data_IF_305623475990
#
_entry.id   IF_305623475990
#
_cell.length_a   1.000
_cell.length_b   1.000
_cell.length_c   1.000
_cell.angle_alpha   90.00
_cell.angle_beta   90.00
_cell.angle_gamma   90.00
#
_symmetry.space_group_name_H-M   'P 1'
#
loop_
_entity.id
_entity.type
_entity.pdbx_description
1 polymer ?
#
# COMPACT_ATOMS: atom_id res chain seq x y z
N UNK A 1 23.67 6.02 2.89
CA UNK A 1 23.37 6.13 3.95
C UNK A 1 23.29 5.41 4.67
N UNK A 2 23.77 5.71 5.94
CA UNK A 2 23.77 4.42 6.95
C UNK A 2 22.59 4.85 8.52
N UNK A 3 22.45 3.86 8.63
CA UNK A 3 20.89 3.70 9.96
C UNK A 3 21.69 3.99 11.74
N UNK A 4 21.10 3.75 12.54
CA UNK A 4 21.20 3.56 13.27
C UNK A 4 20.34 2.74 14.01
N UNK A 5 20.71 2.16 15.16
CA UNK A 5 19.78 1.39 16.42
C UNK A 5 18.89 2.41 17.10
N UNK A 6 17.64 2.58 16.71
CA UNK A 6 16.91 3.21 17.20
C UNK A 6 16.43 5.05 16.72
N UNK A 7 16.58 4.80 15.16
CA UNK A 7 16.18 5.55 14.29
C UNK A 7 14.67 5.06 14.13
N UNK A 8 14.16 6.74 13.58
CA UNK A 8 12.71 6.15 13.06
C UNK A 8 12.84 6.53 11.85
N UNK A 9 12.02 5.45 11.28
CA UNK A 9 12.01 5.43 9.56
C UNK A 9 10.54 5.28 8.81
N UNK A 10 10.31 5.48 7.66
CA UNK A 10 9.38 5.02 7.49
C UNK A 10 9.76 4.13 6.05
N UNK A 11 9.23 2.97 6.05
CA UNK A 11 9.31 1.97 5.14
C UNK A 11 8.50 1.38 4.32
N UNK A 12 8.72 0.72 3.58
CA UNK A 12 7.58 -0.22 2.11
C UNK A 12 7.94 -1.77 2.47
N UNK A 13 7.28 -2.53 2.26
CA UNK A 13 7.34 -3.74 2.52
C UNK A 13 5.95 -4.22 2.06
N UNK A 14 6.34 -5.10 1.25
CA UNK A 14 4.74 -5.91 0.62
C UNK A 14 3.25 -5.05 0.30
N UNK A 15 3.72 -3.58 -0.19
CA UNK A 15 2.88 -2.82 -0.82
C UNK A 15 2.21 -2.13 0.62
N UNK A 16 2.88 -2.42 1.45
CA UNK A 16 2.33 -1.11 2.60
C UNK A 16 3.33 -0.25 2.85
N UNK A 17 3.04 0.43 3.61
CA UNK A 17 3.72 2.12 3.93
C UNK A 17 3.77 2.06 5.71
N UNK A 18 5.02 1.80 6.35
CA UNK A 18 4.87 1.58 7.74
C UNK A 18 5.76 3.09 8.77
N UNK A 19 5.65 3.50 9.56
CA UNK A 19 6.41 3.76 10.56
C UNK A 19 7.12 2.83 11.32
N UNK A 20 8.61 3.22 11.71
CA UNK A 20 8.87 2.37 12.68
C UNK A 20 10.11 2.77 13.19
N UNK A 21 10.50 1.73 13.85
CA UNK A 21 12.30 2.14 14.67
C UNK A 21 13.20 1.07 14.09
N UNK A 22 14.01 1.39 13.95
CA UNK A 22 15.38 0.22 13.38
C UNK A 22 15.93 -0.24 14.46
N UNK A 23 15.54 -1.68 15.41
CA UNK A 23 15.95 -2.34 16.28
C UNK A 23 17.14 -3.41 15.92
N UNK A 24 17.81 -3.35 14.62
CA UNK A 24 18.89 -4.09 14.48
C UNK A 24 19.11 -4.34 12.99
N UNK A 25 20.68 -4.29 12.69
CA UNK A 25 21.41 -3.73 11.48
C UNK A 25 22.01 -5.38 11.33
N UNK A 26 21.24 -6.10 10.99
CA UNK A 26 21.26 -7.39 10.13
C UNK A 26 22.36 -7.68 9.47
N UNK A 27 22.96 -6.84 8.46
CA UNK A 27 24.02 -6.81 7.29
C UNK A 27 24.11 -5.46 6.84
N UNK A 28 24.76 -5.27 5.89
CA UNK A 28 24.91 -4.09 5.11
C UNK A 28 23.66 -3.58 3.93
N UNK A 29 22.68 -4.35 3.75
CA UNK A 29 21.68 -4.78 3.21
C UNK A 29 20.38 -4.69 3.63
N UNK A 30 20.24 -5.40 5.12
CA UNK A 30 19.15 -5.20 5.62
C UNK A 30 18.76 -4.66 6.51
N UNK A 31 17.76 -4.16 7.39
CA UNK A 31 17.53 -3.69 8.37
C UNK A 31 16.21 -4.27 9.56
N UNK A 32 16.53 -4.78 10.78
CA UNK A 32 15.45 -5.03 11.20
C UNK A 32 14.24 -4.38 11.79
N UNK A 33 12.62 -3.53 11.26
CA UNK A 33 12.79 -2.70 11.66
C UNK A 33 11.00 -3.38 12.75
N UNK A 34 10.71 -2.28 13.80
CA UNK A 34 9.85 -2.75 14.57
C UNK A 34 8.53 -1.87 13.96
N UNK A 35 7.55 -2.37 13.72
CA UNK A 35 6.54 -1.60 13.16
C UNK A 35 5.88 -0.44 14.10
N UNK A 36 5.38 0.46 14.44
CA UNK A 36 5.16 1.50 14.96
C UNK A 36 3.77 2.07 14.92
N UNK A 37 3.29 2.38 13.49
CA UNK A 37 2.17 2.88 13.15
C UNK A 37 2.05 2.63 11.45
N UNK A 38 0.68 2.53 10.54
CA UNK A 38 0.44 1.76 9.27
C UNK A 38 0.35 3.47 8.20
N UNK A 39 1.06 3.72 7.65
CA UNK A 39 1.14 5.03 6.52
C UNK A 39 0.33 5.02 5.49
N UNK A 40 0.17 3.50 4.52
CA UNK A 40 -0.48 3.03 3.69
C UNK A 40 -0.88 1.78 3.98
N UNK A 41 -2.00 1.51 3.82
CA UNK A 41 -2.65 0.20 3.64
C UNK A 41 -1.66 -1.07 2.49
N UNK A 42 -1.25 -1.97 3.19
CA UNK A 42 -0.92 -2.77 2.13
C UNK A 42 -1.67 -2.98 0.75
N UNK A 43 -1.50 -2.71 -0.54
CA UNK A 43 -2.29 -3.05 -2.01
C UNK A 43 -2.81 -4.41 -1.60
N UNK A 44 -3.96 -4.75 -2.46
CA UNK A 44 -4.39 -6.37 -2.01
C UNK A 44 -4.40 -6.76 -3.55
N UNK A 45 -4.04 -8.26 -3.55
CA UNK A 45 -4.21 -9.06 -4.66
C UNK A 45 -2.48 -9.55 -5.02
N UNK A 46 -2.25 -9.76 -6.52
CA UNK A 46 -1.28 -10.61 -7.14
C UNK A 46 -0.34 -9.08 -7.17
N UNK A 47 1.16 -9.05 -6.51
CA UNK A 47 1.62 -7.90 -6.74
C UNK A 47 2.37 -7.52 -7.90
N UNK A 48 2.52 -9.07 -8.40
CA UNK A 48 2.96 -9.31 -9.82
C UNK A 48 2.19 -9.11 -11.24
N UNK A 49 0.87 -9.39 -10.83
CA UNK A 49 0.35 -8.46 -11.69
C UNK A 49 -0.78 -7.57 -11.52
N UNK A 50 -0.52 -6.49 -10.57
CA UNK A 50 -1.12 -5.42 -9.77
C UNK A 50 -2.63 -5.10 -11.10
N UNK A 51 -3.77 -4.68 -9.67
CA UNK A 51 -4.85 -3.74 -10.75
C UNK A 51 -5.53 -5.45 -11.33
N UNK A 52 -5.25 -6.52 -11.56
CA UNK A 52 -5.74 -7.22 -11.89
C UNK A 52 -6.62 -8.46 -11.17
N UNK A 53 -8.03 -8.12 -11.49
CA UNK A 53 -9.37 -9.09 -10.20
C UNK A 53 -9.45 -10.68 -10.66
N UNK A 54 -8.52 -11.28 -11.98
CA UNK A 54 -8.82 -12.54 -12.48
C UNK A 54 -7.56 -13.15 -12.06
N UNK A 55 -6.55 -12.83 -11.45
CA UNK A 55 -6.02 -13.69 -11.20
C UNK A 55 -6.26 -15.09 -10.40
N UNK A 56 -5.41 -16.09 -10.78
CA UNK A 56 -5.64 -17.21 -9.93
C UNK A 56 -5.72 -17.25 -8.66
N UNK A 57 -4.95 -16.48 -8.09
CA UNK A 57 -4.96 -16.40 -6.72
C UNK A 57 -4.53 -14.73 -6.31
N UNK A 58 -5.74 -13.89 -5.55
CA UNK A 58 -5.98 -12.88 -5.43
C UNK A 58 -5.94 -12.50 -3.63
N UNK A 59 -4.33 -12.56 -3.21
CA UNK A 59 -4.27 -12.86 -1.71
C UNK A 59 -4.63 -11.23 -1.37
N UNK A 60 -5.52 -11.70 -0.06
CA UNK A 60 -6.06 -10.74 1.40
C UNK A 60 -4.95 -10.03 1.93
N UNK A 61 -4.66 -9.04 1.80
CA UNK A 61 -3.05 -8.17 2.28
C UNK A 61 -3.54 -8.18 4.11
N UNK A 62 -2.77 -8.42 4.49
CA UNK A 62 -2.96 -7.49 6.40
C UNK A 62 -1.89 -6.51 6.62
N UNK A 63 -2.44 -5.51 7.00
CA UNK A 63 -0.96 -4.63 7.02
C UNK A 63 -0.39 -5.39 8.66
N UNK A 64 1.04 -5.30 8.55
CA UNK A 64 1.58 -5.59 9.96
C UNK A 64 1.42 -5.10 11.39
N UNK A 65 1.09 -5.84 12.29
CA UNK A 65 0.74 -5.64 13.26
C UNK A 65 2.03 -4.63 14.40
N UNK A 66 1.33 -4.30 15.15
CA UNK A 66 2.31 -2.96 16.70
C UNK A 66 2.78 -3.76 16.60
N UNK A 67 4.13 -3.57 16.57
CA UNK A 67 5.58 -4.00 17.48
C UNK A 67 5.96 -5.19 16.72
N UNK A 68 5.18 -6.00 15.49
CA UNK A 68 6.20 -6.91 14.94
C UNK A 68 7.45 -6.48 14.30
N UNK A 69 8.10 -7.31 14.59
CA UNK A 69 9.58 -6.86 13.92
C UNK A 69 9.28 -7.76 12.15
N UNK A 70 9.92 -6.97 11.06
CA UNK A 70 10.03 -7.25 10.03
C UNK A 70 11.32 -7.10 9.21
N UNK A 71 12.29 -7.90 8.58
CA UNK A 71 13.17 -7.66 7.95
C UNK A 71 12.89 -6.91 6.83
N UNK A 72 13.85 -5.70 6.46
CA UNK A 72 13.34 -5.23 5.56
C UNK A 72 15.16 -4.77 4.97
N UNK A 73 15.17 -5.01 3.18
CA UNK A 73 16.17 -3.71 2.75
C UNK A 73 16.14 -2.68 3.11
N UNK A 74 17.83 -2.31 3.46
CA UNK A 74 18.03 -0.75 3.28
C UNK A 74 17.33 -0.16 2.44
N UNK A 75 17.24 -0.66 1.30
CA UNK A 75 16.69 0.65 -0.10
C UNK A 75 15.25 1.19 0.26
N UNK A 76 14.37 0.81 1.07
CA UNK A 76 12.67 0.82 0.87
C UNK A 76 12.31 1.35 2.27
N UNK A 77 14.11 1.79 3.22
CA UNK A 77 14.11 2.42 4.32
C UNK A 77 14.27 3.76 4.38
N UNK A 78 13.38 4.53 4.84
CA UNK A 78 13.97 6.01 4.70
C UNK A 78 13.94 7.02 6.60
N UNK A 79 14.92 7.82 6.88
CA UNK A 79 14.92 8.47 8.21
C UNK A 79 13.37 9.11 7.98
N UNK A 80 12.41 9.18 9.41
CA UNK A 80 11.45 9.91 9.40
C UNK A 80 12.06 10.70 10.85
N UNK A 81 11.59 12.23 10.62
CA UNK A 81 11.80 12.89 12.14
C UNK A 81 10.17 13.74 12.51
N UNK A 82 9.22 13.19 11.61
CA UNK A 82 7.87 13.42 12.33
C UNK A 82 7.40 12.51 13.52
N UNK A 83 6.58 13.34 14.00
CA UNK A 83 5.71 12.33 14.94
C UNK A 83 5.04 11.25 14.32
N UNK A 84 5.03 10.23 15.15
CA UNK A 84 4.55 8.80 14.83
C UNK A 84 2.92 8.70 15.34
N UNK A 85 2.13 8.46 14.62
CA UNK A 85 0.39 8.58 15.30
C UNK A 85 0.69 7.08 15.51
N UNK A 86 -0.22 7.03 16.51
CA UNK A 86 -0.94 6.05 17.21
C UNK A 86 -0.92 4.78 16.41
N UNK A 87 -0.95 3.44 16.39
CA UNK A 87 -0.97 2.60 15.45
C UNK A 87 -2.70 1.86 14.80
N UNK A 88 -3.86 2.03 16.00
CA UNK A 88 -4.64 1.48 15.47
C UNK A 88 -5.50 3.15 14.95
N UNK A 89 -5.33 4.05 15.13
CA UNK A 89 -5.62 5.34 14.58
C UNK A 89 -4.93 5.59 12.87
N UNK A 90 -3.94 5.19 12.80
CA UNK A 90 -3.48 4.86 11.80
C UNK A 90 -3.49 4.22 10.97
N UNK A 91 -3.69 3.24 11.62
CA UNK A 91 -4.14 1.90 10.65
C UNK A 91 -6.21 2.14 10.33
N UNK A 92 -6.80 2.54 11.06
CA UNK A 92 -7.90 2.79 10.50
C UNK A 92 -7.99 4.29 9.29
N UNK A 93 -7.15 5.19 9.77
CA UNK A 93 -6.76 5.91 8.36
C UNK A 93 -6.94 5.28 7.38
N UNK A 94 -5.44 4.90 7.37
CA UNK A 94 -5.06 3.92 6.26
C UNK A 94 -6.04 3.42 5.60
N UNK A 95 -6.73 2.51 5.94
CA UNK A 95 -7.40 0.86 5.90
C UNK A 95 -8.60 2.12 5.02
N UNK A 96 -9.64 3.19 5.53
CA UNK A 96 -10.83 4.03 4.90
C UNK A 96 -9.92 4.81 3.48
N UNK A 97 -8.45 5.48 3.93
CA UNK A 97 -8.36 5.97 2.74
C UNK A 97 -8.01 5.31 1.63
N UNK A 98 -7.63 4.11 1.79
CA UNK A 98 -7.58 2.96 0.41
C UNK A 98 -9.26 2.75 -0.24
N UNK A 99 -10.17 2.86 0.79
CA UNK A 99 -11.35 2.07 0.56
C UNK A 99 -11.63 2.85 -0.21
N UNK A 100 -11.72 4.83 0.39
CA UNK A 100 -12.31 5.73 -0.45
C UNK A 100 -11.65 5.92 -1.86
N UNK A 101 -10.24 5.64 -2.31
CA UNK A 101 -9.74 5.87 -3.17
C UNK A 101 -10.04 4.59 -4.37
N UNK A 102 -10.28 3.62 -3.39
CA UNK A 102 -10.95 2.45 -4.49
C UNK A 102 -12.08 2.36 -4.74
N UNK A 103 -12.95 3.38 -3.90
CA UNK A 103 -14.76 3.61 -4.34
C UNK A 103 -14.77 4.38 -5.56
N UNK A 104 -13.96 5.89 -5.63
CA UNK A 104 -13.84 6.69 -6.82
C UNK A 104 -13.10 6.35 -7.77
N UNK A 105 -12.13 5.06 -7.75
CA UNK A 105 -11.92 4.66 -8.83
C UNK A 105 -12.93 3.73 -9.58
N UNK A 106 -14.06 3.13 -8.65
CA UNK A 106 -14.94 2.31 -9.21
C UNK A 106 -15.79 3.40 -10.17
N UNK A 107 -16.21 3.99 -9.29
CA UNK A 107 -17.67 5.37 -9.83
C UNK A 107 -16.78 5.86 -10.82
N UNK A 108 -15.46 6.58 -10.80
CA UNK A 108 -15.23 6.75 -12.13
C UNK A 108 -14.87 5.82 -13.12
N UNK A 109 -14.97 4.98 -13.13
CA UNK A 109 -14.35 3.65 -14.11
C UNK A 109 -15.99 3.31 -14.84
N UNK A 110 -17.07 3.20 -13.94
CA UNK A 110 -18.71 3.20 -14.28
C UNK A 110 -18.88 4.06 -15.12
N UNK A 111 -18.75 5.53 -14.53
CA UNK A 111 -18.91 6.59 -15.39
C UNK A 111 -18.42 6.60 -16.56
N UNK A 112 -16.94 6.68 -16.95
CA UNK A 112 -15.90 6.13 -18.04
C UNK A 112 -16.96 5.27 -19.28
N UNK A 113 -17.27 4.10 -19.15
CA UNK A 113 -17.79 2.81 -19.76
C UNK A 113 -19.16 3.18 -20.03
N UNK A 114 -20.44 4.25 -19.36
CA UNK A 114 -21.36 4.46 -19.58
C UNK A 114 -21.16 5.42 -20.91
N UNK A 115 -19.88 6.51 -20.35
CA UNK A 115 -19.19 7.20 -21.58
C UNK A 115 -19.51 6.67 -22.63
N UNK A 116 -18.01 6.11 -22.99
CA UNK A 116 -17.82 4.84 -24.29
C UNK A 116 -18.83 4.21 -24.80
N UNK A 117 -19.76 3.24 -23.90
CA UNK A 117 -20.86 2.67 -24.32
C UNK A 117 -21.81 3.99 -25.70
N UNK A 118 -22.05 4.56 -24.74
CA UNK A 118 -22.87 5.90 -25.59
C UNK A 118 -21.72 6.01 -26.80
N UNK A 119 -20.66 6.39 -27.04
CA UNK A 119 -19.88 6.70 -28.18
C UNK A 119 -19.86 5.32 -29.07
N UNK A 120 -19.97 4.40 -28.71
CA UNK A 120 -19.36 2.65 -29.46
C UNK A 120 -21.07 3.11 -30.20
N UNK A 121 -21.99 3.47 -29.66
CA UNK A 121 -23.29 3.31 -30.47
C UNK A 121 -23.31 4.73 -31.69
N UNK A 122 -22.69 5.46 -31.53
CA UNK A 122 -22.63 6.62 -32.16
C UNK A 122 -21.68 6.49 -33.26
N UNK A 123 -20.64 5.90 -32.66
CA UNK A 123 -19.58 5.38 -34.28
C UNK A 123 -19.98 4.54 -34.66
N UNK A 124 -20.69 3.13 -34.38
CA UNK A 124 -20.80 2.02 -34.85
C UNK A 124 -22.32 1.61 -34.34
N UNK A 125 -23.39 2.44 -35.57
CA UNK A 125 -24.55 2.23 -35.25
C UNK A 125 -24.92 0.47 -35.55
N UNK A 126 -26.18 0.05 -34.87
CA UNK A 126 -26.52 -0.94 -35.38
C UNK A 126 -26.96 -1.45 -36.78
N UNK A 127 -26.61 -1.93 -37.69
CA UNK A 127 -27.08 -2.67 -38.82
C UNK A 127 -28.84 -2.66 -38.99
N UNK A 128 -29.45 -1.96 -39.79
CA UNK A 128 -31.43 -2.57 -40.39
C UNK A 128 -31.18 -3.55 -40.79
#
# INVERSE_FOLDING_TARGET
MSFQIGDSVIAEYKAGVYYGEVVELTSSMKAAVRILAVKEHPTQGDLHNPMDPSVAFFHQRRALSHQEIALMPIGTIRLYSGEVPDYQVSLKRALLAQIDKLSDMEAWARRSLQELDQLSKEYFPPSN
#
